data_IF_917555066563
#
_entry.id   IF_917555066563
#
_cell.length_a   1.000
_cell.length_b   1.000
_cell.length_c   1.000
_cell.angle_alpha   90.00
_cell.angle_beta   90.00
_cell.angle_gamma   90.00
#
_symmetry.space_group_name_H-M   'P 1'
#
loop_
_entity.id
_entity.type
_entity.pdbx_description
1 polymer ?
#
# COMPACT_ATOMS: atom_id res chain seq x y z
N UNK A 1 -0.51 -6.83 -13.41
CA UNK A 1 -0.45 -5.51 -12.81
C UNK A 1 -1.80 -4.87 -13.25
N UNK A 2 -2.77 -4.68 -12.28
CA UNK A 2 -3.62 -3.71 -12.96
C UNK A 2 -2.95 -2.45 -12.81
N UNK A 3 -2.70 -1.73 -13.68
CA UNK A 3 -2.42 -0.65 -13.90
C UNK A 3 -3.88 0.59 -13.33
N UNK A 4 -4.44 1.30 -12.54
CA UNK A 4 -5.03 2.58 -12.39
C UNK A 4 -5.48 2.99 -13.84
N UNK A 5 -5.83 2.47 -14.60
CA UNK A 5 -6.66 3.12 -15.68
C UNK A 5 -6.68 4.38 -15.25
N UNK A 6 -6.62 5.18 -16.34
CA UNK A 6 -6.59 6.74 -15.96
C UNK A 6 -8.71 6.30 -16.35
N UNK A 7 -9.38 6.77 -14.63
CA UNK A 7 -10.32 6.57 -14.69
C UNK A 7 -11.30 7.71 -15.15
N UNK A 8 -11.87 7.28 -16.72
CA UNK A 8 -12.62 8.55 -17.05
C UNK A 8 -13.69 9.01 -16.37
N UNK A 9 -14.08 10.46 -16.56
CA UNK A 9 -14.62 11.08 -16.16
C UNK A 9 -16.30 10.28 -16.18
N UNK A 10 -17.12 10.00 -14.87
CA UNK A 10 -18.12 9.79 -15.19
C UNK A 10 -19.52 10.61 -16.15
N UNK A 11 -19.49 9.98 -16.86
CA UNK A 11 -20.50 10.45 -18.14
C UNK A 11 -22.20 11.14 -17.29
N UNK A 12 -22.26 10.26 -16.31
CA UNK A 12 -23.64 11.10 -15.35
C UNK A 12 -23.59 12.01 -14.08
N UNK A 13 -22.04 12.33 -13.69
CA UNK A 13 -21.68 13.49 -12.61
C UNK A 13 -22.44 14.80 -13.09
N UNK A 14 -23.52 15.09 -12.10
CA UNK A 14 -23.73 16.36 -12.03
C UNK A 14 -23.09 17.54 -12.24
N UNK A 15 -23.04 18.49 -13.31
CA UNK A 15 -22.41 19.59 -13.31
C UNK A 15 -21.71 20.64 -11.77
N UNK A 16 -22.52 20.64 -10.64
CA UNK A 16 -22.54 20.78 -9.40
C UNK A 16 -21.70 20.04 -8.71
N UNK A 17 -21.31 18.90 -8.96
CA UNK A 17 -20.46 17.49 -8.41
C UNK A 17 -19.16 18.16 -8.99
N UNK A 18 -19.12 18.41 -10.25
CA UNK A 18 -17.79 18.53 -10.81
C UNK A 18 -16.74 19.70 -10.38
N UNK A 19 -17.55 21.13 -9.88
CA UNK A 19 -16.97 22.17 -9.19
C UNK A 19 -16.68 21.74 -7.83
N UNK A 20 -17.65 21.44 -7.07
CA UNK A 20 -16.92 20.89 -5.96
C UNK A 20 -15.87 19.74 -5.38
N UNK A 21 -15.72 18.70 -6.55
CA UNK A 21 -14.19 17.71 -7.18
C UNK A 21 -13.25 18.77 -7.26
N UNK A 22 -13.57 19.79 -7.88
CA UNK A 22 -12.09 20.70 -8.28
C UNK A 22 -11.72 21.22 -7.34
N UNK A 23 -12.72 21.95 -6.15
CA UNK A 23 -12.65 22.75 -5.09
C UNK A 23 -11.60 21.65 -4.49
N UNK A 24 -11.90 20.96 -4.26
CA UNK A 24 -11.51 19.85 -3.31
C UNK A 24 -9.99 19.56 -3.62
N UNK A 25 -9.81 18.95 -5.15
CA UNK A 25 -8.51 18.92 -5.48
C UNK A 25 -7.91 19.51 -5.20
N UNK A 26 -8.44 20.78 -5.33
CA UNK A 26 -7.41 21.92 -5.49
C UNK A 26 -6.87 22.77 -4.32
N UNK A 27 -7.45 22.29 -3.21
CA UNK A 27 -7.53 22.92 -1.77
C UNK A 27 -6.56 21.90 -1.57
N UNK A 28 -6.43 20.59 -1.87
CA UNK A 28 -5.88 19.59 -1.59
C UNK A 28 -4.24 19.69 -1.62
N UNK A 29 -4.22 19.85 -3.17
CA UNK A 29 -3.36 19.79 -4.25
C UNK A 29 -2.39 21.25 -3.91
N UNK A 30 -2.86 22.21 -3.23
CA UNK A 30 -2.34 23.56 -3.05
C UNK A 30 -2.56 24.19 -1.80
N UNK A 31 -2.46 22.93 -0.77
CA UNK A 31 -2.52 23.58 0.96
C UNK A 31 -3.34 24.42 1.27
N UNK A 32 -4.42 25.27 0.04
CA UNK A 32 -4.85 25.89 0.40
C UNK A 32 -6.49 26.06 1.43
N UNK A 33 -6.53 26.32 2.37
CA UNK A 33 -7.70 26.71 3.28
C UNK A 33 -8.57 27.20 2.78
N UNK A 34 -8.26 28.47 2.09
CA UNK A 34 -9.07 29.42 1.67
C UNK A 34 -9.86 29.32 0.58
N UNK A 35 -9.55 28.73 -0.59
CA UNK A 35 -10.34 27.72 -1.58
C UNK A 35 -11.52 28.05 -1.04
N UNK A 36 -12.46 28.75 -1.86
CA UNK A 36 -14.21 28.95 -1.70
C UNK A 36 -14.30 28.91 -3.16
N UNK A 37 -15.97 28.21 -3.48
CA UNK A 37 -17.12 28.38 -3.65
C UNK A 37 -17.64 29.72 -4.35
N UNK A 38 -17.62 30.75 -5.54
CA UNK A 38 -18.23 31.56 -5.11
C UNK A 38 -19.55 32.15 -5.50
N UNK A 39 -20.32 32.56 -4.74
CA UNK A 39 -21.84 32.22 -4.70
C UNK A 39 -22.28 30.74 -5.13
N UNK A 40 -23.94 30.89 -5.47
CA UNK A 40 -24.42 29.89 -5.85
C UNK A 40 -25.06 29.78 -7.11
N UNK A 41 -24.99 28.86 -7.71
CA UNK A 41 -25.88 28.46 -8.95
C UNK A 41 -26.82 29.69 -9.34
N UNK A 42 -26.72 30.46 -10.11
CA UNK A 42 -27.87 30.65 -11.01
C UNK A 42 -27.20 32.36 -10.89
N UNK A 43 -26.48 32.85 -9.96
CA UNK A 43 -25.94 34.06 -9.47
C UNK A 43 -24.71 34.25 -10.36
N UNK A 44 -24.97 35.72 -10.70
CA UNK A 44 -23.59 36.24 -12.12
C UNK A 44 -22.09 35.89 -11.07
N UNK A 45 -22.00 34.71 -11.58
CA UNK A 45 -20.11 34.62 -10.79
C UNK A 45 -18.92 35.18 -11.33
N UNK A 46 -19.26 35.96 -12.33
CA UNK A 46 -18.18 36.95 -13.31
C UNK A 46 -17.24 36.08 -13.80
N UNK A 47 -17.76 34.61 -14.24
CA UNK A 47 -16.81 33.67 -14.97
C UNK A 47 -15.22 33.07 -13.65
N UNK A 48 -15.78 33.49 -12.69
CA UNK A 48 -15.17 32.53 -11.43
C UNK A 48 -16.09 32.02 -10.78
N UNK A 49 -16.20 30.38 -10.35
CA UNK A 49 -16.67 29.37 -10.10
C UNK A 49 -16.09 29.10 -8.62
N UNK A 50 -14.76 29.59 -8.52
CA UNK A 50 -14.19 29.21 -7.32
C UNK A 50 -12.97 30.57 -6.92
N UNK A 51 -12.74 30.84 -5.80
CA UNK A 51 -11.73 31.74 -5.60
C UNK A 51 -10.94 31.16 -4.32
N UNK A 52 -9.97 32.23 -4.33
CA UNK A 52 -9.08 31.84 -3.09
C UNK A 52 -7.23 32.06 -3.46
N UNK A 53 -6.32 31.25 -2.39
CA UNK A 53 -5.22 31.43 -2.78
C UNK A 53 -4.47 30.48 -3.61
N UNK A 54 -3.41 30.31 -4.11
CA UNK A 54 -2.97 29.05 -4.72
C UNK A 54 -1.63 28.23 -3.28
N UNK A 55 -0.74 27.49 -3.80
CA UNK A 55 0.44 27.25 -2.82
C UNK A 55 1.13 27.99 -2.49
N UNK A 56 1.33 29.63 -3.10
CA UNK A 56 2.62 30.37 -2.75
C UNK A 56 1.29 32.02 -2.03
N UNK A 57 0.23 31.26 -1.76
CA UNK A 57 -0.56 32.42 -0.92
C UNK A 57 -1.45 33.30 -2.02
N UNK A 58 -1.06 33.24 -3.70
CA UNK A 58 -1.36 34.12 -4.39
C UNK A 58 -2.99 34.34 -5.10
N UNK A 59 -3.95 35.09 -4.93
CA UNK A 59 -4.96 34.84 -5.69
C UNK A 59 -5.45 34.38 -6.58
N UNK A 60 -6.20 33.17 -6.58
CA UNK A 60 -6.76 32.46 -8.50
C UNK A 60 -8.10 32.49 -7.76
N UNK A 61 -8.59 32.20 -9.25
CA UNK A 61 -9.40 32.11 -9.87
C UNK A 61 -9.75 30.59 -10.42
N UNK A 62 -10.62 29.99 -10.40
CA UNK A 62 -10.66 28.78 -11.56
C UNK A 62 -12.52 28.74 -11.74
N UNK A 63 -12.46 28.50 -13.19
CA UNK A 63 -13.87 28.07 -14.28
C UNK A 63 -13.94 26.84 -14.37
N UNK A 64 -15.06 26.42 -14.13
CA UNK A 64 -15.27 25.11 -14.18
C UNK A 64 -16.40 24.79 -15.69
N UNK A 65 -15.44 23.82 -16.74
CA UNK A 65 -16.55 23.17 -17.63
C UNK A 65 -16.16 22.39 -17.77
N UNK A 66 -17.52 21.23 -17.92
CA UNK A 66 -18.08 20.04 -18.28
C UNK A 66 -17.78 19.96 -19.46
N UNK A 67 -17.34 18.88 -20.47
CA UNK A 67 -17.49 18.94 -21.40
C UNK A 67 -17.47 16.98 -22.12
N UNK A 68 -18.10 17.09 -22.93
CA UNK A 68 -17.92 15.26 -23.35
C UNK A 68 -17.16 15.77 -24.40
N UNK A 69 -16.34 16.49 -25.23
CA UNK A 69 -15.44 16.54 -26.13
C UNK A 69 -14.61 17.68 -26.36
N UNK A 70 -14.00 18.05 -27.30
CA UNK A 70 -12.51 18.67 -27.31
C UNK A 70 -13.03 20.79 -27.07
N UNK A 71 -12.52 20.69 -25.86
CA UNK A 71 -12.73 22.16 -25.50
C UNK A 71 -11.93 23.13 -26.51
N UNK A 72 -12.48 24.42 -26.99
CA UNK A 72 -11.62 25.08 -27.94
C UNK A 72 -11.33 26.67 -27.32
N UNK A 73 -10.22 27.27 -27.63
CA UNK A 73 -9.63 28.05 -27.35
C UNK A 73 -11.02 29.32 -27.12
N UNK A 74 -11.71 29.36 -28.15
CA UNK A 74 -12.62 30.44 -28.40
C UNK A 74 -13.40 30.51 -26.68
N UNK A 75 -13.27 29.60 -26.19
CA UNK A 75 -13.89 29.03 -24.56
C UNK A 75 -13.45 30.08 -23.70
N UNK A 76 -12.18 29.36 -23.92
CA UNK A 76 -11.54 29.61 -22.71
C UNK A 76 -11.18 31.34 -22.81
N UNK A 77 -10.94 31.85 -24.22
CA UNK A 77 -11.00 33.23 -23.92
C UNK A 77 -12.46 34.14 -23.81
N UNK A 78 -13.70 33.32 -24.04
CA UNK A 78 -14.91 33.91 -23.45
C UNK A 78 -14.65 34.01 -21.87
N UNK A 79 -14.06 33.33 -21.51
CA UNK A 79 -14.58 32.98 -19.86
C UNK A 79 -13.51 33.92 -19.40
N UNK A 80 -12.30 33.66 -20.05
CA UNK A 80 -11.14 34.89 -19.48
C UNK A 80 -11.52 36.42 -20.10
N UNK A 81 -11.96 36.95 -20.76
CA UNK A 81 -13.54 37.91 -20.26
C UNK A 81 -14.44 38.46 -19.46
N UNK A 82 -15.11 37.45 -19.28
CA UNK A 82 -16.09 37.36 -18.03
C UNK A 82 -15.05 37.51 -16.75
N UNK A 83 -13.84 36.77 -16.48
CA UNK A 83 -13.24 37.21 -15.07
C UNK A 83 -12.06 38.18 -15.39
N UNK A 84 -12.46 39.14 -16.33
CA UNK A 84 -11.99 40.67 -16.37
C UNK A 84 -12.86 41.33 -15.60
N UNK A 85 -14.79 41.32 -15.55
CA UNK A 85 -15.21 41.95 -14.82
C UNK A 85 -15.04 41.10 -13.22
N UNK A 86 -14.32 40.21 -13.11
CA UNK A 86 -14.63 39.71 -11.44
C UNK A 86 -14.41 41.06 -10.76
N UNK A 87 -15.36 41.19 -9.54
CA UNK A 87 -14.86 42.07 -8.55
C UNK A 87 -14.90 41.87 -7.03
N UNK A 88 -13.93 42.26 -6.54
CA UNK A 88 -13.67 41.51 -4.97
C UNK A 88 -12.33 41.42 -4.84
N UNK A 89 -11.23 40.96 -5.85
CA UNK A 89 -10.02 41.01 -5.98
C UNK A 89 -9.24 40.87 -7.23
N UNK A 90 -7.89 41.52 -7.27
CA UNK A 90 -7.06 41.17 -8.36
C UNK A 90 -6.86 39.75 -8.45
N UNK A 91 -6.80 39.02 -9.54
CA UNK A 91 -6.36 37.59 -10.12
C UNK A 91 -4.99 37.94 -10.47
N UNK A 92 -4.14 37.07 -9.75
CA UNK A 92 -2.67 36.73 -10.68
C UNK A 92 -3.07 35.56 -11.55
N UNK A 93 -4.43 34.68 -11.43
CA UNK A 93 -4.02 33.59 -12.35
C UNK A 93 -6.00 33.21 -12.24
N UNK A 94 -6.09 32.64 -13.52
CA UNK A 94 -7.25 31.77 -14.17
C UNK A 94 -6.95 30.81 -14.66
N UNK A 95 -7.64 29.69 -13.47
CA UNK A 95 -7.75 28.57 -14.38
C UNK A 95 -8.94 27.93 -15.10
N UNK A 96 -9.29 27.48 -16.03
CA UNK A 96 -9.60 26.82 -16.65
C UNK A 96 -9.60 25.26 -16.55
N UNK A 97 -11.02 24.51 -15.28
CA UNK A 97 -10.84 23.19 -15.13
C UNK A 97 -11.86 22.46 -16.20
N UNK A 98 -11.33 21.39 -16.60
CA UNK A 98 -12.01 20.92 -17.82
C UNK A 98 -11.86 19.14 -17.78
N UNK A 99 -13.26 18.64 -18.13
CA UNK A 99 -13.28 16.96 -17.97
C UNK A 99 -12.92 16.91 -19.69
N UNK A 100 -12.64 17.49 -20.48
CA UNK A 100 -12.29 16.92 -21.11
C UNK A 100 -10.71 16.61 -21.53
N UNK A 101 -10.14 15.61 -22.46
CA UNK A 101 -9.15 14.85 -22.72
C UNK A 101 -8.05 16.56 -22.67
N UNK A 102 -6.57 15.79 -22.44
CA UNK A 102 -5.43 16.62 -23.33
C UNK A 102 -5.47 17.13 -24.81
N UNK A 103 -5.14 18.13 -24.76
CA UNK A 103 -5.27 18.95 -26.23
C UNK A 103 -4.03 19.40 -26.23
N UNK A 104 -3.01 19.02 -27.24
CA UNK A 104 -1.59 19.73 -27.42
C UNK A 104 -2.01 20.91 -27.60
N UNK A 105 -2.83 21.16 -29.13
CA UNK A 105 -3.12 22.62 -29.46
C UNK A 105 -3.83 23.45 -28.52
N UNK A 106 -4.88 22.95 -27.57
CA UNK A 106 -5.41 23.99 -26.71
C UNK A 106 -4.42 24.81 -25.57
N UNK A 107 -3.30 23.25 -25.01
CA UNK A 107 -2.64 23.62 -24.31
C UNK A 107 -1.23 25.05 -24.69
N UNK A 108 -0.85 24.83 -26.16
CA UNK A 108 -0.17 25.38 -26.43
C UNK A 108 -0.75 26.92 -27.08
N UNK A 109 -2.23 27.22 -27.21
CA UNK A 109 -2.48 28.37 -27.36
C UNK A 109 -2.66 28.90 -26.11
N UNK A 110 -3.22 28.39 -24.57
CA UNK A 110 -3.48 28.57 -23.89
C UNK A 110 -2.13 29.30 -22.89
N UNK A 111 -0.90 28.53 -23.50
CA UNK A 111 0.12 29.34 -22.45
C UNK A 111 0.54 30.34 -23.80
N UNK A 112 0.40 30.99 -24.65
CA UNK A 112 0.75 31.86 -25.37
C UNK A 112 -0.38 33.11 -25.53
N UNK A 113 -1.66 32.76 -25.06
CA UNK A 113 -2.26 33.63 -24.78
C UNK A 113 -1.58 33.90 -22.88
N UNK A 114 -1.52 33.07 -22.05
CA UNK A 114 -1.36 33.66 -20.85
C UNK A 114 -0.03 34.36 -20.98
N UNK A 115 1.09 34.65 -21.56
CA UNK A 115 2.20 35.12 -22.01
C UNK A 115 1.74 36.60 -22.35
N UNK A 116 1.11 36.56 -23.51
CA UNK A 116 0.38 37.98 -23.92
C UNK A 116 -0.12 38.68 -22.64
N UNK A 117 -0.69 38.27 -22.09
CA UNK A 117 -2.14 38.76 -21.12
C UNK A 117 -0.68 38.60 -19.87
N UNK A 118 -0.25 38.36 -19.31
CA UNK A 118 1.12 38.44 -18.17
C UNK A 118 1.75 39.90 -18.76
N UNK A 119 2.47 40.39 -20.38
CA UNK A 119 3.12 41.35 -20.67
C UNK A 119 1.83 42.42 -20.42
N UNK A 120 0.70 42.50 -20.73
CA UNK A 120 -0.08 43.73 -20.49
C UNK A 120 -0.59 43.97 -19.04
N UNK A 121 0.24 43.45 -18.37
CA UNK A 121 -0.10 43.36 -16.60
C UNK A 121 -1.52 42.91 -16.40
N UNK A 122 -1.70 41.70 -16.96
CA UNK A 122 -2.84 41.10 -16.63
C UNK A 122 -2.99 40.02 -15.92
N UNK A 123 -3.85 38.86 -15.56
CA UNK A 123 -3.62 38.06 -14.72
C UNK A 123 -3.29 36.78 -15.93
N UNK A 124 -2.34 35.44 -15.59
CA UNK A 124 -2.48 34.36 -16.37
C UNK A 124 -3.60 33.71 -16.61
N UNK A 125 -3.28 33.17 -17.59
CA UNK A 125 -4.68 31.91 -17.98
C UNK A 125 -3.63 30.33 -17.75
N UNK A 126 -4.56 29.31 -17.11
CA UNK A 126 -3.79 28.17 -16.87
C UNK A 126 -5.29 27.15 -17.73
N UNK A 127 -4.85 25.65 -17.81
CA UNK A 127 -5.91 24.36 -17.63
C UNK A 127 -5.80 23.60 -16.74
N UNK A 128 -6.58 23.17 -16.01
CA UNK A 128 -6.42 22.21 -15.23
C UNK A 128 -7.48 20.81 -15.54
N UNK A 129 -6.82 19.53 -16.47
CA UNK A 129 -7.38 18.48 -16.67
C UNK A 129 -8.00 17.77 -15.48
N UNK A 130 -8.66 16.58 -16.64
CA UNK A 130 -9.66 15.57 -15.60
C UNK A 130 -8.38 15.20 -15.07
N UNK A 131 -7.63 14.24 -15.25
CA UNK A 131 -6.43 14.03 -14.65
C UNK A 131 -5.41 14.96 -13.35
N UNK A 132 -5.49 15.86 -13.67
CA UNK A 132 -5.05 17.04 -12.34
C UNK A 132 -5.80 16.92 -11.78
N UNK A 133 -7.06 16.98 -11.62
CA UNK A 133 -8.45 17.33 -10.60
C UNK A 133 -8.29 15.84 -9.63
N UNK A 134 -8.40 14.91 -10.52
CA UNK A 134 -8.47 13.72 -9.92
C UNK A 134 -7.05 13.07 -9.23
N UNK A 135 -5.73 13.44 -9.57
CA UNK A 135 -4.99 13.21 -8.90
C UNK A 135 -4.31 14.15 -7.58
N UNK A 136 -5.38 14.86 -7.82
CA UNK A 136 -5.87 16.12 -6.14
C UNK A 136 -6.67 15.34 -5.39
N UNK A 137 -7.64 14.56 -5.86
CA UNK A 137 -8.40 13.88 -5.29
C UNK A 137 -7.83 12.86 -4.53
N UNK A 138 -7.02 12.01 -4.94
CA UNK A 138 -6.09 10.90 -4.55
C UNK A 138 -5.34 11.67 -3.60
N UNK A 139 -5.25 12.71 -2.65
CA UNK A 139 -4.04 12.99 -1.68
C UNK A 139 -5.01 12.78 -0.62
N UNK A 140 -6.35 12.55 -0.32
CA UNK A 140 -7.25 12.42 0.59
C UNK A 140 -8.27 11.59 0.06
N UNK A 141 -8.04 10.28 0.82
CA UNK A 141 -8.58 8.80 0.69
C UNK A 141 -10.45 9.24 0.91
N UNK A 142 -10.74 10.02 1.89
CA UNK A 142 -11.97 10.31 2.47
C UNK A 142 -12.69 11.49 1.57
N UNK A 143 -11.94 12.33 1.35
CA UNK A 143 -12.66 13.33 0.17
C UNK A 143 -12.88 12.47 -1.22
N UNK A 144 -11.90 11.37 -1.40
CA UNK A 144 -11.71 10.62 -3.00
C UNK A 144 -13.24 9.96 -2.43
N UNK A 145 -13.60 9.01 -1.71
CA UNK A 145 -14.74 8.18 -1.06
C UNK A 145 -15.59 8.96 -1.18
N UNK A 146 -15.92 10.25 -0.79
CA UNK A 146 -17.04 11.27 -0.65
C UNK A 146 -17.49 11.43 -1.99
N UNK A 147 -16.73 11.64 -2.71
CA UNK A 147 -17.57 11.71 -4.26
C UNK A 147 -17.35 10.50 -5.28
N UNK A 148 -16.66 9.58 -4.89
CA UNK A 148 -16.76 8.46 -5.40
C UNK A 148 -16.79 7.25 -4.35
N UNK A 149 -17.97 7.00 -3.63
CA UNK A 149 -18.07 6.07 -3.07
C UNK A 149 -18.47 4.63 -3.04
N UNK A 150 -18.64 4.46 -4.48
CA UNK A 150 -18.50 3.29 -5.53
C UNK A 150 -17.46 2.84 -5.61
N UNK A 151 -16.26 3.84 -5.27
CA UNK A 151 -14.63 3.38 -5.84
C UNK A 151 -14.46 2.39 -4.13
N UNK A 152 -14.20 1.43 -3.87
CA UNK A 152 -13.68 0.61 -3.04
C UNK A 152 -12.57 0.97 -3.09
N UNK A 153 -12.02 1.63 -1.96
CA UNK A 153 -10.55 1.95 -1.51
C UNK A 153 -10.07 0.91 -0.41
N UNK A 154 -9.15 0.00 -0.39
CA UNK A 154 -8.56 -0.74 0.33
C UNK A 154 -8.39 0.27 1.70
N UNK A 155 -8.73 0.43 2.80
CA UNK A 155 -9.15 1.37 4.28
C UNK A 155 -7.09 1.24 4.22
N UNK A 156 -7.00 2.71 4.65
CA UNK A 156 -5.38 2.61 5.04
C UNK A 156 -4.84 1.94 6.49
N UNK A 157 -6.02 1.78 6.93
CA UNK A 157 -5.51 0.95 8.21
C UNK A 157 -5.79 -0.44 7.89
N UNK A 158 -6.34 -1.20 6.69
CA UNK A 158 -6.81 -1.82 6.26
C UNK A 158 -5.36 -2.23 5.65
N UNK A 159 -4.70 -1.08 4.98
CA UNK A 159 -3.40 -1.21 3.88
C UNK A 159 -1.85 -1.68 4.78
N UNK A 160 -1.61 -0.50 6.12
CA UNK A 160 -0.88 -1.59 6.95
C UNK A 160 -1.21 -2.39 7.80
N UNK A 161 -2.38 -2.79 7.99
CA UNK A 161 -2.55 -3.75 8.39
C UNK A 161 -2.34 -5.57 7.32
N UNK A 162 -2.44 -4.87 5.82
CA UNK A 162 -2.54 -5.88 4.97
C UNK A 162 -0.87 -6.37 5.04
N UNK A 163 0.39 -5.39 5.04
CA UNK A 163 1.03 -5.37 5.21
C UNK A 163 1.91 -6.27 6.44
N UNK A 164 0.96 -5.70 6.95
CA UNK A 164 1.46 -6.55 8.96
C UNK A 164 1.09 -8.06 8.74
N UNK A 165 0.03 -7.96 8.25
CA UNK A 165 -0.61 -9.73 7.79
C UNK A 165 0.17 -10.24 7.31
N UNK A 166 0.67 -9.99 6.04
CA UNK A 166 1.37 -10.65 5.10
C UNK A 166 2.92 -10.92 5.79
N UNK A 167 3.57 -10.50 6.29
CA UNK A 167 4.24 -10.07 7.45
C UNK A 167 4.31 -11.72 8.53
N UNK A 168 3.08 -11.18 9.10
CA UNK A 168 2.83 -12.15 10.25
C UNK A 168 2.81 -13.34 9.52
N UNK A 169 1.79 -13.55 8.75
CA UNK A 169 1.56 -14.75 7.70
C UNK A 169 2.67 -15.59 7.66
N UNK A 170 4.07 -14.87 6.97
CA UNK A 170 5.10 -15.24 6.46
C UNK A 170 6.02 -15.50 7.99
N UNK A 171 5.80 -15.06 9.03
CA UNK A 171 6.79 -15.56 9.64
C UNK A 171 6.03 -16.71 10.41
N UNK A 172 4.51 -16.47 10.60
CA UNK A 172 3.76 -18.20 11.03
C UNK A 172 4.12 -18.73 10.58
N UNK A 173 4.29 -18.84 9.29
CA UNK A 173 4.49 -20.11 7.99
C UNK A 173 6.02 -20.60 8.47
N UNK A 174 7.07 -19.69 8.83
CA UNK A 174 8.56 -19.58 8.74
C UNK A 174 8.09 -20.49 9.84
N UNK A 175 8.12 -19.66 11.07
CA UNK A 175 8.51 -20.13 12.38
C UNK A 175 7.35 -20.91 12.98
N UNK A 176 6.27 -20.53 13.27
CA UNK A 176 5.17 -21.63 13.64
C UNK A 176 4.93 -23.33 12.76
N UNK A 177 5.53 -23.34 11.65
CA UNK A 177 5.50 -24.53 11.26
C UNK A 177 6.83 -25.45 11.55
N UNK A 178 7.59 -25.02 12.01
CA UNK A 178 8.49 -26.01 12.69
C UNK A 178 9.33 -26.12 14.13
N UNK A 179 8.23 -25.27 14.77
CA UNK A 179 8.41 -25.01 16.15
C UNK A 179 8.77 -26.71 16.70
N UNK A 180 8.55 -27.46 16.28
CA UNK A 180 8.88 -29.19 17.26
C UNK A 180 10.50 -29.19 16.72
N UNK A 181 11.02 -28.69 15.48
CA UNK A 181 11.73 -29.01 14.84
C UNK A 181 12.59 -27.94 15.66
N UNK A 182 12.83 -26.69 16.03
CA UNK A 182 13.56 -25.67 16.78
C UNK A 182 13.59 -26.40 17.46
N UNK A 183 12.68 -26.83 18.38
CA UNK A 183 12.45 -27.64 20.16
C UNK A 183 13.77 -28.24 20.41
N UNK A 184 13.87 -29.52 18.98
CA UNK A 184 14.37 -30.44 19.06
C UNK A 184 15.76 -30.08 18.80
N UNK A 185 16.24 -29.30 17.71
CA UNK A 185 17.64 -28.98 17.62
C UNK A 185 18.14 -28.10 18.94
N UNK A 186 17.50 -26.85 19.55
CA UNK A 186 17.96 -26.49 20.90
C UNK A 186 18.25 -27.55 21.67
N UNK A 187 16.94 -28.43 21.71
CA UNK A 187 17.54 -29.56 23.08
C UNK A 187 18.18 -30.50 23.00
N UNK A 188 18.39 -30.81 21.56
CA UNK A 188 19.38 -31.91 21.44
C UNK A 188 20.72 -31.65 21.64
N UNK A 189 21.80 -33.36 21.76
CA UNK A 189 22.98 -33.29 21.70
C UNK A 189 23.88 -32.17 20.77
N UNK A 190 23.41 -32.18 19.88
CA UNK A 190 24.04 -31.02 18.67
C UNK A 190 23.71 -29.71 19.14
N UNK A 191 22.29 -29.03 19.53
CA UNK A 191 22.72 -27.99 20.10
C UNK A 191 23.19 -27.64 21.39
N UNK A 192 23.70 -28.69 22.51
CA UNK A 192 24.32 -28.47 23.11
C UNK A 192 25.51 -28.28 22.64
N UNK A 193 25.76 -28.81 21.91
CA UNK A 193 27.64 -29.00 21.49
C UNK A 193 27.26 -27.57 20.55
N UNK A 194 26.66 -27.35 20.08
CA UNK A 194 26.26 -25.69 19.18
C UNK A 194 26.77 -24.35 20.34
N UNK A 195 26.66 -25.02 21.47
CA UNK A 195 26.29 -23.50 22.81
C UNK A 195 24.82 -23.09 22.23
N UNK A 196 23.90 -23.69 22.05
CA UNK A 196 22.41 -23.38 21.76
C UNK A 196 21.93 -22.20 23.03
N UNK A 197 21.19 -21.26 23.14
CA UNK A 197 20.48 -20.51 23.72
C UNK A 197 19.04 -21.19 23.95
N UNK A 198 18.90 -21.78 24.93
CA UNK A 198 17.26 -22.12 25.57
C UNK A 198 16.07 -21.16 25.21
N UNK A 199 16.59 -19.68 25.37
CA UNK A 199 16.21 -18.67 24.72
C UNK A 199 15.52 -18.35 23.73
N UNK A 200 16.34 -18.75 22.88
CA UNK A 200 15.50 -19.36 21.28
C UNK A 200 14.46 -19.39 21.19
N UNK A 201 13.89 -20.56 21.76
CA UNK A 201 12.67 -21.10 21.80
C UNK A 201 11.49 -20.45 22.13
N UNK A 202 11.94 -19.38 23.78
CA UNK A 202 11.16 -18.45 23.90
C UNK A 202 10.81 -16.93 23.18
N UNK A 203 11.66 -17.35 22.42
CA UNK A 203 11.71 -16.53 20.90
C UNK A 203 10.67 -16.46 19.79
N UNK A 204 11.07 -17.91 19.65
CA UNK A 204 10.33 -18.44 18.60
C UNK A 204 8.63 -18.55 19.27
N UNK A 205 8.52 -18.80 20.69
CA UNK A 205 7.15 -19.04 21.17
C UNK A 205 6.25 -17.68 20.62
N UNK A 206 7.29 -16.29 21.53
CA UNK A 206 6.80 -15.31 20.94
C UNK A 206 6.12 -14.59 19.53
N UNK A 207 7.31 -14.84 19.07
CA UNK A 207 7.00 -14.88 17.48
C UNK A 207 5.37 -15.45 17.18
N UNK A 208 5.51 -16.31 17.03
CA UNK A 208 4.35 -17.03 16.91
C UNK A 208 3.06 -16.90 17.78
N UNK A 209 3.42 -16.52 19.06
CA UNK A 209 2.10 -16.40 19.86
C UNK A 209 1.55 -14.51 19.42
N UNK A 210 2.70 -13.79 18.86
CA UNK A 210 1.94 -12.12 18.82
C UNK A 210 1.46 -12.69 16.84
N UNK A 211 2.18 -13.00 15.61
CA UNK A 211 1.75 -12.90 14.69
C UNK A 211 0.77 -14.37 13.81
N UNK A 212 0.12 -15.06 15.33
CA UNK A 212 -1.06 -16.27 15.17
C UNK A 212 -2.25 -15.37 14.90
N UNK A 213 -2.45 -13.95 15.43
CA UNK A 213 -3.75 -13.30 16.09
C UNK A 213 -4.10 -12.44 14.39
N UNK A 214 -3.49 -13.01 13.17
CA UNK A 214 -4.51 -12.95 11.69
C UNK A 214 -5.23 -13.71 11.75
N UNK A 215 -5.15 -15.34 12.29
CA UNK A 215 -6.24 -16.50 12.36
C UNK A 215 -7.83 -16.19 13.10
N UNK A 216 -8.75 -16.71 12.66
CA UNK A 216 -9.70 -16.93 13.47
C UNK A 216 -9.75 -17.11 14.70
N UNK A 217 -10.05 -16.37 15.58
CA UNK A 217 -10.49 -16.51 17.04
C UNK A 217 -10.53 -17.68 17.97
N UNK A 218 -11.13 -18.91 17.16
CA UNK A 218 -10.70 -20.23 17.99
C UNK A 218 -9.51 -20.54 18.23
N UNK A 219 -9.00 -20.32 16.43
CA UNK A 219 -7.76 -20.95 16.33
C UNK A 219 -6.47 -20.23 17.06
N UNK A 220 -6.65 -18.75 17.33
CA UNK A 220 -5.66 -17.99 18.50
C UNK A 220 -5.56 -18.59 19.88
N UNK A 221 -6.88 -18.61 20.26
CA UNK A 221 -7.06 -19.18 21.55
C UNK A 221 -6.82 -20.40 21.94
N UNK A 222 -6.81 -21.53 21.15
CA UNK A 222 -5.81 -23.38 21.19
C UNK A 222 -4.63 -22.43 20.76
N UNK A 223 -3.54 -22.03 20.12
CA UNK A 223 -2.39 -21.89 19.84
C UNK A 223 -1.91 -21.04 21.03
N UNK A 224 -2.68 -19.92 21.35
CA UNK A 224 -1.91 -19.40 22.78
C UNK A 224 -1.85 -20.14 24.08
N UNK A 225 -2.92 -21.03 23.87
CA UNK A 225 -3.05 -21.94 25.12
C UNK A 225 -2.28 -22.92 25.29
N UNK A 226 -1.68 -23.47 24.10
CA UNK A 226 -0.65 -24.63 23.62
C UNK A 226 1.02 -23.77 23.91
N UNK A 227 0.85 -22.67 23.54
CA UNK A 227 2.16 -21.86 23.54
C UNK A 227 1.97 -21.90 25.28
N UNK A 228 1.19 -21.05 26.47
CA UNK A 228 1.65 -20.90 27.41
C UNK A 228 2.38 -21.97 28.63
N UNK A 229 1.34 -23.60 27.80
CA UNK A 229 1.80 -24.56 28.57
C UNK A 229 3.04 -24.89 28.49
N UNK A 230 3.42 -24.54 27.38
CA UNK A 230 4.67 -25.03 26.88
C UNK A 230 6.34 -24.40 27.47
N UNK A 231 5.81 -23.01 27.71
CA UNK A 231 6.49 -22.18 28.75
C UNK A 231 6.14 -22.45 30.00
N UNK A 232 5.40 -22.71 30.44
CA UNK A 232 5.36 -23.13 31.69
C UNK A 232 6.30 -24.14 32.19
N UNK A 233 6.19 -25.36 31.54
CA UNK A 233 6.82 -26.58 31.27
C UNK A 233 8.14 -26.29 31.37
N UNK A 234 8.62 -25.51 30.61
CA UNK A 234 10.04 -25.09 30.11
C UNK A 234 10.53 -24.28 30.91
N UNK A 235 10.55 -22.89 31.07
CA UNK A 235 10.56 -21.57 31.94
C UNK A 235 10.70 -21.37 32.95
N UNK A 236 9.39 -21.73 33.99
CA UNK A 236 8.85 -21.77 35.34
C UNK A 236 9.95 -21.73 36.70
N UNK A 237 9.87 -20.92 37.13
CA UNK A 237 10.93 -20.85 38.69
C UNK A 237 11.55 -22.42 39.24
N UNK A 238 10.41 -23.83 38.77
CA UNK A 238 11.14 -25.10 39.26
C UNK A 238 10.20 -25.76 37.45
N UNK A 239 10.44 -25.97 36.60
CA UNK A 239 10.05 -26.46 35.55
C UNK A 239 10.12 -28.21 35.47
N UNK A 240 8.82 -28.17 35.24
CA UNK A 240 8.53 -30.04 35.71
C UNK A 240 9.63 -30.82 33.99
N UNK A 241 9.19 -30.07 33.15
CA UNK A 241 10.33 -30.50 31.85
C UNK A 241 9.70 -32.30 31.60
N UNK A 242 8.30 -32.17 31.50
CA UNK A 242 7.76 -33.18 31.13
C UNK A 242 7.50 -33.19 29.64
N UNK A 243 9.09 -33.78 28.92
CA UNK A 243 9.13 -33.75 27.53
C UNK A 243 8.50 -34.35 26.31
N UNK A 244 7.59 -35.29 26.59
CA UNK A 244 6.41 -36.27 26.02
C UNK A 244 5.55 -34.76 25.84
N UNK A 245 4.90 -33.96 27.21
CA UNK A 245 4.18 -33.42 26.67
C UNK A 245 4.40 -32.02 26.08
N UNK A 246 6.04 -31.08 26.42
CA UNK A 246 6.13 -30.41 25.13
C UNK A 246 6.29 -30.45 23.74
N UNK A 247 6.51 -31.75 23.79
CA UNK A 247 6.77 -32.56 22.30
C UNK A 247 5.61 -32.48 21.26
N UNK A 248 4.62 -33.01 22.21
CA UNK A 248 3.01 -33.00 21.71
C UNK A 248 2.62 -31.86 21.88
N UNK A 249 2.52 -30.56 22.65
CA UNK A 249 2.11 -30.10 22.09
C UNK A 249 2.89 -28.75 21.17
N UNK A 250 4.19 -29.12 21.25
CA UNK A 250 4.73 -28.33 20.04
C UNK A 250 4.63 -28.58 18.78
N UNK A 251 4.23 -30.06 18.98
CA UNK A 251 3.53 -30.63 17.50
C UNK A 251 2.50 -29.67 16.93
N UNK A 252 1.54 -29.93 18.02
CA UNK A 252 0.38 -29.26 17.78
C UNK A 252 0.61 -27.54 17.11
N UNK A 253 1.10 -27.08 18.16
CA UNK A 253 1.61 -25.47 17.08
C UNK A 253 1.92 -25.88 15.55
N UNK A 254 2.91 -26.52 15.50
CA UNK A 254 3.51 -26.68 14.25
C UNK A 254 2.47 -27.52 12.94
N UNK A 255 1.88 -28.45 13.30
CA UNK A 255 0.74 -28.71 12.49
C UNK A 255 -0.04 -27.83 12.53
N UNK A 256 -1.05 -27.03 13.24
CA UNK A 256 -2.09 -25.70 13.68
C UNK A 256 -1.59 -24.87 12.28
N UNK A 257 0.02 -23.91 12.17
CA UNK A 257 1.15 -22.88 11.79
C UNK A 257 0.51 -23.72 9.95
N UNK A 258 1.11 -25.29 9.77
CA UNK A 258 1.00 -25.55 8.77
C UNK A 258 0.35 -25.74 7.92
N UNK A 259 -1.37 -26.35 8.23
CA UNK A 259 -2.48 -25.94 7.68
C UNK A 259 -2.90 -24.55 7.87
N UNK A 260 -2.44 -23.68 8.47
CA UNK A 260 -3.23 -22.11 9.03
C UNK A 260 -3.33 -21.42 7.65
N UNK A 261 -2.94 -21.72 6.44
CA UNK A 261 -3.15 -20.76 4.90
C UNK A 261 -5.15 -21.40 4.55
N UNK A 262 -5.47 -22.47 5.02
CA UNK A 262 -6.48 -23.06 4.71
C UNK A 262 -8.27 -22.42 5.32
N UNK A 263 -7.30 -21.81 6.37
CA UNK A 263 -8.51 -21.42 7.62
C UNK A 263 -8.70 -19.85 7.72
N UNK A 264 -8.00 -19.00 6.18
CA UNK A 264 -7.67 -17.82 5.90
C UNK A 264 -8.79 -17.11 4.84
N UNK A 265 -9.39 -16.44 5.33
CA UNK A 265 -10.18 -16.05 3.87
C UNK A 265 -9.67 -15.03 3.07
N UNK A 266 -8.38 -14.64 3.58
CA UNK A 266 -7.58 -13.39 2.43
C UNK A 266 -6.36 -14.08 1.90
N UNK A 267 -6.69 -14.69 0.69
CA UNK A 267 -5.46 -15.53 -0.21
C UNK A 267 -4.66 -15.21 -0.04
N UNK A 268 -4.31 -13.55 -0.41
CA UNK A 268 -3.16 -13.14 -0.46
C UNK A 268 -2.24 -13.72 0.82
N UNK A 269 -2.77 -12.95 1.95
CA UNK A 269 -2.33 -13.63 3.34
C UNK A 269 -1.94 -14.80 3.30
N UNK A 270 -2.66 -15.81 3.09
CA UNK A 270 -2.88 -17.40 2.62
C UNK A 270 -1.65 -17.94 2.37
N UNK A 271 -1.45 -16.70 1.01
CA UNK A 271 -0.14 -17.74 0.22
C UNK A 271 1.01 -17.08 1.12
N UNK A 272 1.13 -16.05 1.80
CA UNK A 272 2.30 -15.61 2.49
C UNK A 272 2.60 -17.10 3.49
N UNK A 273 1.89 -17.50 3.73
CA UNK A 273 2.02 -18.43 4.77
C UNK A 273 2.51 -19.90 4.79
N UNK A 274 2.08 -20.37 3.53
CA UNK A 274 2.99 -21.25 2.26
C UNK A 274 4.63 -20.89 1.55
N UNK A 275 4.52 -19.60 1.52
CA UNK A 275 5.74 -18.95 1.77
C UNK A 275 6.55 -18.66 2.39
N UNK A 276 6.42 -18.67 3.78
CA UNK A 276 7.11 -18.49 4.64
C UNK A 276 7.35 -20.70 5.43
N UNK A 277 6.29 -21.17 5.13
CA UNK A 277 6.72 -22.74 5.01
C UNK A 277 7.39 -23.32 4.22
N UNK A 278 7.36 -22.82 2.84
CA UNK A 278 8.35 -23.53 1.70
C UNK A 278 9.92 -22.96 1.97
N UNK A 279 10.09 -21.84 2.51
CA UNK A 279 11.16 -21.04 2.91
C UNK A 279 11.92 -21.73 3.87
N UNK A 280 11.20 -21.89 4.94
CA UNK A 280 11.40 -22.28 6.46
C UNK A 280 12.00 -24.01 6.37
N UNK A 281 11.21 -24.71 5.09
CA UNK A 281 11.35 -25.71 5.01
C UNK A 281 13.02 -26.42 4.50
N UNK A 282 13.58 -25.46 3.97
CA UNK A 282 14.96 -24.99 3.56
C UNK A 282 16.04 -25.42 4.46
N UNK A 283 15.67 -24.28 5.68
CA UNK A 283 16.62 -24.79 6.76
C UNK A 283 16.88 -26.34 7.08
N UNK A 284 15.40 -27.60 6.53
CA UNK A 284 15.47 -28.75 7.51
C UNK A 284 15.89 -29.87 6.53
N UNK A 285 15.97 -29.24 5.13
CA UNK A 285 16.19 -29.60 4.18
C UNK A 285 17.75 -30.60 3.93
N UNK A 286 18.18 -31.64 4.26
CA UNK A 286 19.86 -32.13 3.62
C UNK A 286 19.89 -31.43 2.73
N UNK A 287 21.34 -31.37 2.73
CA UNK A 287 21.97 -31.14 1.11
C UNK A 287 22.44 -29.67 0.62
N UNK A 288 22.41 -29.44 -0.06
CA UNK A 288 22.89 -27.85 -0.74
C UNK A 288 21.50 -27.49 -1.37
N UNK A 289 21.46 -26.30 -1.39
CA UNK A 289 20.60 -25.14 -2.13
C UNK A 289 20.94 -24.96 -4.15
N UNK A 290 19.75 -25.65 -4.89
CA UNK A 290 19.98 -26.42 -5.78
C UNK A 290 19.43 -25.38 -6.41
N UNK A 291 20.00 -25.05 -7.80
CA UNK A 291 19.19 -24.28 -9.04
C UNK A 291 17.79 -24.78 -8.93
N UNK A 292 17.32 -25.90 -9.62
CA UNK A 292 15.70 -26.25 -9.37
C UNK A 292 15.32 -25.52 -8.27
N UNK A 293 15.87 -25.83 -7.07
CA UNK A 293 15.03 -25.53 -5.73
C UNK A 293 15.26 -23.64 -5.92
N UNK A 294 16.10 -22.96 -6.43
CA UNK A 294 15.87 -21.57 -6.38
C UNK A 294 15.13 -21.32 -7.29
N UNK A 295 14.88 -21.60 -8.56
CA UNK A 295 13.95 -21.39 -9.61
C UNK A 295 12.52 -21.49 -9.26
N UNK A 296 12.21 -22.95 -8.52
CA UNK A 296 11.01 -22.66 -7.84
C UNK A 296 10.29 -21.80 -6.76
N UNK A 297 11.65 -21.36 -6.16
CA UNK A 297 11.05 -20.23 -4.33
C UNK A 297 11.58 -18.98 -5.29
N UNK A 298 11.92 -18.94 -6.13
CA UNK A 298 12.25 -17.37 -6.89
C UNK A 298 11.06 -17.02 -7.85
N UNK A 299 9.45 -18.31 -8.39
CA UNK A 299 8.60 -18.01 -8.90
C UNK A 299 7.63 -17.92 -8.23
N UNK A 300 7.74 -18.07 -7.07
CA UNK A 300 6.74 -17.61 -5.54
C UNK A 300 6.77 -15.92 -5.18
N UNK A 301 7.86 -15.99 -5.07
CA UNK A 301 8.78 -14.84 -4.65
C UNK A 301 8.20 -13.91 -5.67
N UNK A 302 8.24 -14.03 -6.75
CA UNK A 302 7.90 -12.81 -8.04
C UNK A 302 6.65 -12.82 -7.76
N UNK A 303 6.15 -13.96 -7.88
CA UNK A 303 3.94 -14.06 -7.58
C UNK A 303 3.61 -13.10 -7.07
N UNK A 304 4.62 -13.05 -5.57
CA UNK A 304 3.65 -12.27 -4.13
C UNK A 304 4.43 -11.03 -3.97
N UNK A 305 5.78 -10.33 -4.47
CA UNK A 305 6.46 -9.68 -4.44
C UNK A 305 6.85 -8.75 -5.70
N UNK A 306 6.27 -8.11 -5.98
CA UNK A 306 6.16 -7.39 -7.40
C UNK A 306 7.48 -6.66 -7.89
N UNK A 307 7.82 -6.49 -6.56
CA UNK A 307 8.65 -5.54 -6.71
C UNK A 307 10.44 -6.47 -6.48
N UNK A 308 10.48 -7.36 -6.34
CA UNK A 308 11.84 -8.32 -5.71
C UNK A 308 12.75 -8.12 -6.98
N UNK A 309 12.27 -8.34 -7.75
CA UNK A 309 12.68 -8.69 -9.86
C UNK A 309 14.31 -7.88 -9.53
N UNK A 310 14.41 -6.58 -8.41
CA UNK A 310 16.03 -6.44 -9.13
C UNK A 310 17.37 -6.91 -8.16
N UNK A 311 16.35 -7.19 -6.89
CA UNK A 311 17.92 -7.83 -5.79
C UNK A 311 17.33 -9.41 -5.79
N UNK A 312 16.64 -9.97 -6.20
CA UNK A 312 16.24 -11.35 -5.64
C UNK A 312 17.22 -12.12 -6.72
N UNK A 313 17.41 -12.12 -8.46
CA UNK A 313 18.62 -12.89 -8.65
C UNK A 313 20.23 -12.95 -7.44
N UNK A 314 20.28 -11.70 -7.67
CA UNK A 314 21.72 -11.37 -7.22
C UNK A 314 21.91 -12.72 -5.06
N UNK A 315 20.78 -12.15 -4.89
CA UNK A 315 20.58 -13.30 -3.50
C UNK A 315 20.47 -14.66 -3.99
N UNK A 316 19.57 -15.30 -5.18
CA UNK A 316 19.97 -16.49 -5.10
C UNK A 316 21.39 -17.15 -5.91
N UNK A 317 21.73 -16.23 -6.79
CA UNK A 317 22.96 -16.68 -6.72
C UNK A 317 24.18 -16.89 -5.97
N UNK A 318 24.37 -16.06 -4.49
CA UNK A 318 25.12 -16.28 -3.56
C UNK A 318 25.08 -17.23 -2.41
N UNK A 319 23.44 -17.94 -3.24
CA UNK A 319 23.42 -18.80 -2.03
C UNK A 319 23.11 -20.46 -2.88
N UNK A 320 23.05 -20.64 -4.07
CA UNK A 320 23.00 -21.94 -5.33
C UNK A 320 24.20 -21.74 -4.47
N UNK A 321 24.14 -23.75 -4.22
CA UNK A 321 25.46 -24.89 -3.95
C UNK A 321 25.92 -24.65 -2.53
N UNK A 322 25.27 -23.35 -1.75
CA UNK A 322 25.17 -23.12 -0.02
C UNK A 322 24.54 -24.77 0.80
N UNK A 323 24.82 -24.87 1.45
CA UNK A 323 23.85 -25.35 2.18
C UNK A 323 22.70 -25.09 2.79
N UNK A 324 21.57 -26.05 2.70
CA UNK A 324 20.04 -25.25 2.71
C UNK A 324 19.71 -24.91 4.20
N UNK A 325 21.08 -24.95 5.33
CA UNK A 325 20.85 -24.58 6.26
C UNK A 325 21.13 -23.18 6.07
N UNK A 326 22.30 -22.60 5.38
CA UNK A 326 22.69 -21.35 5.26
C UNK A 326 22.11 -20.90 4.58
N UNK A 327 21.13 -21.31 3.20
CA UNK A 327 20.15 -20.20 2.12
C UNK A 327 19.15 -20.18 2.43
N UNK A 328 18.67 -20.58 3.72
CA UNK A 328 17.28 -20.69 3.99
C UNK A 328 16.74 -19.35 4.49
N UNK A 329 17.73 -19.13 5.83
CA UNK A 329 17.71 -17.60 6.77
C UNK A 329 18.13 -16.74 5.64
N UNK A 330 19.11 -16.82 4.55
CA UNK A 330 19.11 -15.44 3.45
C UNK A 330 17.79 -15.22 2.61
N UNK A 331 17.38 -16.33 2.51
CA UNK A 331 15.85 -16.23 1.75
C UNK A 331 14.64 -15.39 2.50
N UNK A 332 14.96 -15.86 3.82
CA UNK A 332 13.89 -15.19 5.08
C UNK A 332 14.53 -14.14 5.41
N UNK A 333 15.59 -13.56 5.44
CA UNK A 333 15.96 -12.20 5.59
C UNK A 333 15.65 -11.17 3.81
N UNK A 334 15.86 -11.68 3.02
CA UNK A 334 15.29 -11.31 1.73
C UNK A 334 14.02 -10.63 1.88
N UNK A 335 13.07 -11.68 1.87
CA UNK A 335 11.13 -11.95 2.31
C UNK A 335 10.75 -11.05 3.47
N UNK A 336 11.48 -11.03 4.49
CA UNK A 336 11.36 -9.82 5.64
C UNK A 336 11.67 -8.18 5.36
N UNK A 337 12.96 -8.03 4.86
CA UNK A 337 13.36 -7.09 4.49
C UNK A 337 12.03 -6.60 3.48
N UNK A 338 12.05 -6.93 2.07
CA UNK A 338 11.23 -6.37 1.24
C UNK A 338 9.80 -6.35 2.30
N UNK A 339 9.45 -7.45 2.64
CA UNK A 339 7.98 -6.77 3.63
C UNK A 339 8.08 -6.05 3.94
N UNK A 340 8.89 -5.80 5.03
CA UNK A 340 9.04 -4.26 5.42
C UNK A 340 9.36 -2.80 5.23
N UNK A 341 10.12 -3.50 3.98
CA UNK A 341 10.64 -1.80 3.52
C UNK A 341 10.54 -1.88 1.95
N UNK A 342 10.12 -2.72 1.27
CA UNK A 342 9.51 -2.99 -0.39
C UNK A 342 8.80 -1.38 -0.73
N UNK A 343 9.07 -0.94 -1.52
CA UNK A 343 7.82 -0.60 -2.33
C UNK A 343 7.23 -1.52 -3.58
N UNK A 344 5.86 -1.68 -2.74
CA UNK A 344 5.23 -2.63 -3.54
C UNK A 344 3.92 -2.27 -3.53
#
# INVERSE_FOLDING_TARGET
MPTIHVTPFPQDTPWQDFEKMTLHAMSLKWGSPNLQGEGRPGQGQDGVDIFGSDYLGRPVGIQCKKYSGVLKIDVVQKEVKLAEAFKGATLNCLYIATTAPHDVKLQRAVRALSEERVKEGKFAVGILYWDDIFTGLLLDNNILISHFPYLKFPDPTIVNSTKANKLSAFMLGYYGSFLLDYLELVFSEFGWMAQQDPEEIRTVLRIIRQNCKIAPKEQVVEITAWIDEIESELFMAKPKKDWEKIKLLSKRVRDRSKYLSSLLENFETASFIELGLNIGAVNWTDGKFTEELANKLAQKIYMLLIGATTMLPKTLDRIIDKDCYTAGPVLYNFVDRELRWGDY
#
